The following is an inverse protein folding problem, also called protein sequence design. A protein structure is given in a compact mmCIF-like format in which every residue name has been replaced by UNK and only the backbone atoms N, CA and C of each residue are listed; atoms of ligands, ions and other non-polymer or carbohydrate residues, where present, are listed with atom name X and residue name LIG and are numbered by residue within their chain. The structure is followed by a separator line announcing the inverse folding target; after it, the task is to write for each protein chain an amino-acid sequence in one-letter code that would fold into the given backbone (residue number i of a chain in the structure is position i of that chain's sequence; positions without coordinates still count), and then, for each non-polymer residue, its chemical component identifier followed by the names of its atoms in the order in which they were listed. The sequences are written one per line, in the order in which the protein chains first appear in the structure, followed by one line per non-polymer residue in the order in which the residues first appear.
data_IF_318445365331
#
_entry.id   IF_318445365331
#
_cell.length_a   1.000
_cell.length_b   1.000
_cell.length_c   1.000
_cell.angle_alpha   90.00
_cell.angle_beta   90.00
_cell.angle_gamma   90.00
#
_symmetry.space_group_name_H-M   'P 1'
#
loop_
_entity.id
_entity.type
_entity.pdbx_description
1 polymer ?
#
# COMPACT_ATOMS: atom_id res chain seq x y z
N UNK A 1 -25.19 -83.37 -9.04
CA UNK A 1 -25.78 -83.09 -10.94
C UNK A 1 -25.05 -82.06 -11.16
N UNK A 2 -23.98 -82.48 -11.79
CA UNK A 2 -23.96 -82.74 -12.95
C UNK A 2 -24.46 -81.41 -14.22
N UNK A 3 -23.91 -80.82 -14.92
CA UNK A 3 -22.56 -81.24 -16.09
C UNK A 3 -22.31 -79.42 -16.48
N UNK A 4 -21.01 -79.49 -16.72
CA UNK A 4 -20.21 -79.90 -17.53
C UNK A 4 -21.07 -78.76 -19.07
N UNK A 5 -20.38 -77.67 -20.14
CA UNK A 5 -18.68 -77.96 -20.54
C UNK A 5 -18.48 -77.30 -20.77
N UNK A 6 -17.32 -75.71 -20.76
CA UNK A 6 -15.92 -75.99 -21.48
C UNK A 6 -16.27 -75.46 -23.24
N UNK A 7 -15.20 -74.58 -23.36
CA UNK A 7 -13.69 -74.60 -24.32
C UNK A 7 -12.90 -73.71 -23.58
N UNK A 8 -11.71 -74.52 -23.68
CA UNK A 8 -10.85 -73.62 -23.41
C UNK A 8 -9.47 -73.92 -24.75
N UNK A 9 -8.62 -73.20 -24.58
CA UNK A 9 -6.94 -73.61 -25.01
C UNK A 9 -6.46 -72.27 -25.61
N UNK A 10 -5.80 -72.08 -24.60
CA UNK A 10 -4.36 -72.28 -24.40
C UNK A 10 -3.46 -71.30 -25.56
N UNK A 11 -1.77 -70.90 -25.37
CA UNK A 11 -0.96 -71.14 -24.39
C UNK A 11 0.24 -70.08 -24.85
N UNK A 12 0.86 -69.52 -23.37
CA UNK A 12 2.63 -70.05 -23.38
C UNK A 12 2.68 -68.76 -22.36
N UNK A 13 3.50 -69.37 -21.35
CA UNK A 13 4.05 -68.63 -19.92
C UNK A 13 5.56 -68.47 -20.58
N UNK A 14 6.43 -67.70 -20.49
CA UNK A 14 7.57 -67.42 -19.96
C UNK A 14 7.40 -66.18 -18.79
N UNK A 15 7.29 -66.99 -17.32
CA UNK A 15 8.28 -66.45 -16.30
C UNK A 15 9.28 -66.55 -16.38
N UNK A 16 10.05 -65.12 -16.27
CA UNK A 16 11.36 -64.56 -15.56
C UNK A 16 10.99 -63.69 -14.71
N UNK A 17 11.68 -63.67 -13.71
CA UNK A 17 12.16 -62.79 -12.52
C UNK A 17 13.45 -61.65 -13.06
N UNK A 18 13.30 -60.49 -12.73
CA UNK A 18 14.12 -59.61 -12.14
C UNK A 18 13.57 -58.07 -11.55
N UNK A 19 13.99 -57.71 -10.38
CA UNK A 19 14.81 -56.24 -10.45
C UNK A 19 13.70 -55.47 -10.61
N UNK A 20 12.39 -55.09 -9.47
CA UNK A 20 11.86 -53.95 -8.98
C UNK A 20 13.88 -52.76 -8.32
N UNK A 21 13.72 -52.42 -9.64
CA UNK A 21 14.45 -50.96 -9.27
C UNK A 21 13.56 -49.34 -9.11
N UNK A 22 14.41 -49.45 -7.86
CA UNK A 22 13.89 -47.42 -7.59
C UNK A 22 14.12 -46.40 -8.82
N UNK A 23 12.89 -46.27 -9.73
CA UNK A 23 12.94 -45.25 -10.05
C UNK A 23 12.94 -43.82 -9.19
N UNK A 24 14.79 -43.92 -8.59
CA UNK A 24 15.27 -42.56 -8.38
C UNK A 24 14.86 -41.43 -9.50
N UNK A 25 14.91 -40.03 -8.92
CA UNK A 25 14.60 -39.07 -9.68
C UNK A 25 15.61 -38.75 -10.98
N UNK A 26 15.46 -39.00 -11.94
CA UNK A 26 16.82 -38.48 -12.79
C UNK A 26 17.06 -37.61 -12.53
N UNK A 27 18.76 -37.51 -11.83
CA UNK A 27 19.55 -36.07 -11.22
C UNK A 27 19.57 -35.40 -12.73
N UNK A 28 18.89 -33.84 -12.55
CA UNK A 28 18.91 -33.01 -13.63
C UNK A 28 20.51 -32.71 -13.69
N UNK A 29 21.47 -33.00 -14.69
CA UNK A 29 23.43 -32.59 -15.00
C UNK A 29 23.07 -31.00 -14.31
N UNK A 30 23.58 -31.06 -13.18
CA UNK A 30 24.03 -30.07 -13.11
C UNK A 30 25.26 -28.66 -14.30
N UNK A 31 24.24 -28.23 -14.96
CA UNK A 31 25.08 -27.48 -15.88
C UNK A 31 26.08 -26.43 -15.04
N UNK A 32 26.76 -27.01 -14.92
CA UNK A 32 27.72 -25.91 -14.38
C UNK A 32 28.11 -24.67 -15.51
N UNK A 33 27.20 -24.08 -15.54
CA UNK A 33 27.45 -22.81 -16.21
C UNK A 33 28.67 -21.71 -15.57
N UNK A 34 29.82 -22.21 -16.06
CA UNK A 34 30.80 -21.10 -15.89
C UNK A 34 30.44 -19.52 -16.68
N UNK A 35 29.20 -18.94 -16.16
CA UNK A 35 29.90 -17.40 -16.78
C UNK A 35 29.85 -16.81 -14.93
N UNK A 36 31.67 -16.74 -15.54
CA UNK A 36 32.31 -15.58 -14.35
C UNK A 36 31.31 -14.74 -14.67
N UNK A 37 30.17 -14.29 -13.74
CA UNK A 37 29.95 -12.71 -14.12
C UNK A 37 30.83 -12.15 -13.51
N UNK A 38 31.74 -11.39 -14.22
CA UNK A 38 32.68 -10.46 -13.58
C UNK A 38 31.61 -9.61 -12.30
N UNK A 39 31.61 -9.78 -11.10
CA UNK A 39 31.21 -8.61 -9.78
C UNK A 39 32.42 -7.89 -10.20
N UNK A 40 32.09 -6.82 -10.99
CA UNK A 40 32.43 -5.57 -10.95
C UNK A 40 32.33 -5.25 -9.49
N UNK A 41 33.01 -5.11 -8.58
CA UNK A 41 33.05 -4.71 -6.98
C UNK A 41 33.12 -3.21 -7.14
N UNK A 42 31.56 -2.81 -7.01
CA UNK A 42 31.75 -1.58 -6.51
C UNK A 42 32.81 -0.89 -5.17
N UNK A 43 33.58 -0.52 -6.06
CA UNK A 43 34.67 -0.38 -5.05
C UNK A 43 34.07 0.25 -3.78
N UNK A 44 34.25 0.00 -2.86
CA UNK A 44 34.23 0.70 -0.96
C UNK A 44 34.21 1.74 -1.39
N UNK A 45 33.69 2.99 -1.60
CA UNK A 45 33.52 4.38 -0.99
C UNK A 45 34.25 5.20 -2.08
N UNK A 46 34.08 5.49 -3.28
CA UNK A 46 33.57 7.15 -3.67
C UNK A 46 32.92 7.90 -2.51
N UNK A 47 33.18 8.70 -2.27
CA UNK A 47 32.82 9.44 -1.24
C UNK A 47 31.64 10.29 -2.49
N UNK A 48 30.89 10.27 -1.75
CA UNK A 48 29.67 11.00 -2.59
C UNK A 48 29.78 12.38 -2.18
N UNK A 49 30.34 13.06 -3.05
CA UNK A 49 30.99 13.88 -3.13
C UNK A 49 29.55 14.69 -3.48
N UNK A 50 29.17 15.76 -2.57
CA UNK A 50 27.60 16.38 -3.20
C UNK A 50 26.34 16.07 -2.75
N UNK A 51 26.37 14.96 -1.41
CA UNK A 51 24.99 14.52 -1.43
C UNK A 51 24.86 14.50 0.06
N UNK A 52 24.50 15.73 1.19
CA UNK A 52 24.26 16.13 2.68
C UNK A 52 23.47 14.94 2.69
N UNK A 53 23.52 14.05 3.65
CA UNK A 53 22.09 13.20 3.85
C UNK A 53 21.70 14.15 4.86
N UNK A 54 20.06 14.04 5.12
CA UNK A 54 19.30 14.82 5.88
C UNK A 54 18.84 13.81 6.19
N UNK A 55 18.55 13.58 7.87
CA UNK A 55 17.74 12.88 8.68
C UNK A 55 16.36 13.50 8.54
N UNK A 56 15.30 12.25 8.59
CA UNK A 56 14.44 13.21 8.55
C UNK A 56 13.35 14.22 9.47
N UNK A 57 12.79 14.59 9.57
CA UNK A 57 12.35 15.67 10.82
C UNK A 57 11.37 14.76 11.83
N UNK A 58 11.59 14.51 13.31
CA UNK A 58 11.18 13.71 14.21
C UNK A 58 8.93 14.12 13.76
N UNK A 59 8.86 13.40 14.64
CA UNK A 59 7.51 13.11 14.35
C UNK A 59 6.36 14.21 14.82
N UNK A 60 5.86 14.76 14.79
CA UNK A 60 4.33 15.58 15.86
C UNK A 60 3.52 14.83 16.47
N UNK A 61 3.50 13.79 16.67
CA UNK A 61 3.02 12.64 17.73
C UNK A 61 3.02 13.41 19.13
N UNK A 62 2.37 13.74 19.38
CA UNK A 62 2.05 13.83 21.43
C UNK A 62 2.18 12.95 22.40
N UNK A 63 2.21 11.19 21.38
CA UNK A 63 1.73 10.41 22.22
C UNK A 63 3.30 9.26 21.96
N UNK A 64 4.16 9.47 23.21
CA UNK A 64 5.40 8.33 23.14
C UNK A 64 5.20 6.72 22.64
N UNK A 65 5.30 6.72 21.75
CA UNK A 65 5.22 5.05 21.20
C UNK A 65 6.68 4.16 21.49
N UNK A 66 6.27 3.29 22.72
CA UNK A 66 6.93 2.12 23.22
C UNK A 66 7.03 0.88 21.71
N UNK A 67 8.75 0.79 20.96
CA UNK A 67 8.68 -0.22 20.69
C UNK A 67 9.24 -1.63 20.66
N UNK A 68 9.17 -1.72 22.32
CA UNK A 68 9.26 -2.77 22.59
C UNK A 68 8.03 -3.81 22.63
N UNK A 69 7.66 -5.30 21.95
CA UNK A 69 6.59 -5.81 22.45
C UNK A 69 6.60 -7.20 21.28
N UNK A 70 7.26 -8.50 21.29
CA UNK A 70 7.04 -9.46 20.80
C UNK A 70 5.34 -9.70 19.87
N UNK A 71 4.54 -9.00 20.52
CA UNK A 71 2.92 -9.37 19.87
C UNK A 71 2.10 -7.92 19.21
N UNK A 72 3.14 -6.81 19.15
CA UNK A 72 2.67 -5.52 18.82
C UNK A 72 3.37 -5.02 17.49
N UNK A 73 2.30 -4.60 16.72
CA UNK A 73 3.11 -4.34 15.34
C UNK A 73 3.26 -2.95 15.49
N UNK A 74 4.27 -2.23 15.59
CA UNK A 74 4.36 -0.63 15.59
C UNK A 74 6.19 -0.50 14.92
N UNK A 75 5.44 0.74 14.27
CA UNK A 75 6.99 1.31 13.22
C UNK A 75 6.67 2.66 13.29
N UNK A 76 7.65 3.19 12.30
CA UNK A 76 7.38 4.65 11.61
C UNK A 76 7.67 4.14 10.28
N UNK A 77 7.08 5.26 9.77
CA UNK A 77 7.96 5.77 7.92
C UNK A 77 8.22 7.42 7.84
N UNK A 78 8.50 7.52 6.62
CA UNK A 78 8.71 8.91 6.31
C UNK A 78 7.80 9.66 5.39
N UNK A 79 7.41 10.13 5.84
CA UNK A 79 6.28 10.92 4.91
C UNK A 79 7.08 12.30 3.51
N UNK A 80 7.15 11.57 2.12
CA UNK A 80 7.94 11.91 1.35
C UNK A 80 7.61 13.20 1.16
N UNK A 81 6.28 13.66 1.54
CA UNK A 81 5.79 15.52 1.07
C UNK A 81 6.68 16.48 1.98
N UNK A 82 6.92 16.19 3.26
CA UNK A 82 7.84 17.25 4.12
C UNK A 82 8.91 16.35 4.70
N UNK A 83 9.16 15.47 4.85
CA UNK A 83 10.60 14.29 5.21
C UNK A 83 10.41 14.43 6.79
N UNK A 84 9.10 14.05 7.21
CA UNK A 84 8.92 14.05 8.85
C UNK A 84 8.58 12.28 8.97
N UNK A 85 9.45 12.16 9.82
CA UNK A 85 8.88 10.89 10.54
C UNK A 85 7.27 10.69 10.65
N UNK A 86 6.38 9.85 10.63
CA UNK A 86 5.13 9.44 11.00
C UNK A 86 5.20 7.86 11.40
N UNK A 87 4.53 7.90 12.63
CA UNK A 87 4.42 6.59 13.39
C UNK A 87 3.05 6.06 13.30
N UNK A 88 3.02 4.45 13.40
CA UNK A 88 2.45 3.73 13.95
C UNK A 88 2.28 2.67 14.68
N UNK A 89 0.87 2.23 15.09
CA UNK A 89 0.94 1.18 16.67
C UNK A 89 0.25 0.07 16.29
N UNK A 90 -0.65 0.26 14.39
CA UNK A 90 -0.94 -1.64 14.04
C UNK A 90 -0.61 -1.31 12.72
N UNK A 91 -1.09 -2.14 12.20
CA UNK A 91 -1.49 -2.63 10.39
C UNK A 91 -1.97 -1.84 9.93
N UNK A 92 -3.30 -2.00 10.65
CA UNK A 92 -4.63 -0.72 9.63
C UNK A 92 -4.31 0.42 9.66
N UNK A 93 -3.85 1.03 10.79
CA UNK A 93 -2.84 2.56 11.13
C UNK A 93 -1.76 2.69 9.65
N UNK A 94 -0.77 1.91 9.37
CA UNK A 94 0.29 2.03 8.45
C UNK A 94 -0.46 2.17 6.61
N UNK A 95 -1.42 1.22 7.12
CA UNK A 95 -2.07 0.88 5.44
C UNK A 95 -2.88 2.49 5.85
N UNK A 96 -3.58 2.77 6.37
CA UNK A 96 -4.47 4.22 6.42
C UNK A 96 -3.50 5.32 6.36
N UNK A 97 -2.04 5.31 7.12
CA UNK A 97 -0.96 6.42 6.78
C UNK A 97 -0.74 6.31 5.06
N UNK A 98 -0.26 5.49 4.46
CA UNK A 98 -0.47 5.12 2.95
C UNK A 98 -1.39 5.51 2.27
N UNK A 99 -2.23 5.16 2.48
CA UNK A 99 -3.61 5.84 1.56
C UNK A 99 -3.78 7.14 2.00
N UNK A 100 -3.40 8.19 2.98
CA UNK A 100 -3.57 9.41 2.94
C UNK A 100 -2.48 9.97 2.20
N UNK A 101 -1.24 9.59 2.37
CA UNK A 101 0.02 10.15 1.52
C UNK A 101 0.03 9.95 0.14
N UNK A 102 -0.45 9.04 -0.09
CA UNK A 102 -0.67 8.93 -1.51
C UNK A 102 -2.38 9.76 -2.41
N UNK A 103 -2.52 10.21 -1.22
CA UNK A 103 -4.19 11.09 -1.69
C UNK A 103 -3.79 12.52 -2.61
N UNK A 104 -3.68 13.01 -3.22
CA UNK A 104 -3.71 14.36 -3.86
C UNK A 104 -3.97 15.10 -3.61
N UNK A 105 -5.72 14.99 -3.09
CA UNK A 105 -5.78 16.00 -2.09
C UNK A 105 -5.61 16.40 -0.52
N UNK A 106 -4.93 15.92 -0.24
CA UNK A 106 -4.20 15.97 1.12
C UNK A 106 -2.69 16.83 1.35
N UNK A 107 -2.37 18.04 1.69
CA UNK A 107 -1.73 18.63 2.18
C UNK A 107 -0.68 18.84 3.56
N UNK A 108 -1.20 18.10 4.62
CA UNK A 108 -0.49 17.79 5.97
C UNK A 108 -0.87 16.74 6.56
N UNK A 109 -0.39 15.94 7.21
CA UNK A 109 -0.73 14.91 7.75
C UNK A 109 0.31 14.79 9.20
N UNK A 110 -0.77 15.07 10.42
CA UNK A 110 -0.12 14.29 12.01
C UNK A 110 -0.16 13.15 12.57
N UNK A 111 0.31 12.09 12.30
CA UNK A 111 0.34 11.11 13.37
C UNK A 111 -0.41 10.95 14.81
N UNK A 112 -1.33 10.75 15.43
CA UNK A 112 -1.43 10.90 16.60
C UNK A 112 -1.60 12.15 17.55
N UNK A 113 -2.18 13.44 16.67
CA UNK A 113 -2.71 14.88 17.46
C UNK A 113 -2.68 14.90 18.91
N UNK A 114 -2.67 15.90 19.50
CA UNK A 114 -3.33 16.57 20.74
C UNK A 114 -4.18 16.08 21.01
N UNK A 115 -4.94 15.32 22.19
CA UNK A 115 -5.67 14.98 22.80
C UNK A 115 -7.04 15.85 22.73
N UNK A 116 -8.16 15.40 22.07
CA UNK A 116 -9.43 16.06 22.70
C UNK A 116 -9.94 15.51 23.94
N UNK A 117 -10.22 16.42 24.94
CA UNK A 117 -10.78 16.73 25.49
C UNK A 117 -12.62 16.81 25.26
N UNK A 118 -13.32 16.53 26.19
CA UNK A 118 -14.96 16.33 26.16
C UNK A 118 -15.53 15.81 27.33
N UNK A 119 -16.87 15.97 27.47
CA UNK A 119 -17.79 15.06 28.65
C UNK A 119 -18.30 14.45 28.14
N UNK A 120 -19.13 12.81 29.05
CA UNK A 120 -19.21 12.10 28.93
C UNK A 120 -21.08 13.04 29.14
N UNK A 121 -22.22 12.54 28.46
CA UNK A 121 -23.68 12.45 29.31
C UNK A 121 -23.99 12.71 30.61
N UNK A 122 -23.02 11.94 31.63
CA UNK A 122 -23.00 12.28 32.79
C UNK A 122 -21.89 13.68 33.68
N UNK A 123 -21.65 14.27 32.69
CA UNK A 123 -20.81 15.71 32.49
C UNK A 123 -19.36 15.05 33.68
N UNK A 124 -19.27 13.97 33.16
CA UNK A 124 -17.67 13.29 33.62
C UNK A 124 -16.46 13.22 32.37
N UNK A 125 -15.18 14.22 32.56
CA UNK A 125 -14.36 14.44 31.67
C UNK A 125 -13.29 13.05 31.11
N UNK A 126 -13.34 12.66 30.06
CA UNK A 126 -12.78 12.09 28.92
C UNK A 126 -11.75 12.91 27.87
N UNK A 127 -10.68 12.00 27.43
CA UNK A 127 -9.62 12.36 25.92
C UNK A 127 -9.94 11.57 24.70
N UNK A 128 -9.52 12.23 24.11
CA UNK A 128 -9.91 10.87 22.82
C UNK A 128 -8.33 11.69 21.79
N UNK A 129 -7.13 10.64 21.79
CA UNK A 129 -6.28 10.57 20.51
C UNK A 129 -6.34 9.95 19.74
N UNK A 130 -6.98 10.99 18.34
CA UNK A 130 -6.86 10.14 17.23
C UNK A 130 -6.08 9.93 16.29
N UNK A 131 -6.20 9.09 15.43
CA UNK A 131 -4.54 8.42 14.97
C UNK A 131 -3.83 9.09 13.96
N UNK A 132 -4.80 9.70 13.26
CA UNK A 132 -4.73 10.94 12.51
C UNK A 132 -5.09 11.82 12.48
N UNK A 133 -4.40 13.19 12.14
CA UNK A 133 -5.36 14.41 11.60
C UNK A 133 -4.68 14.50 9.79
N UNK A 134 -5.53 15.63 9.39
CA UNK A 134 -4.74 15.98 7.70
C UNK A 134 -5.28 17.60 7.59
N UNK A 135 -4.91 18.46 6.66
CA UNK A 135 -5.49 18.79 6.25
C UNK A 135 -5.88 18.59 4.78
N UNK A 136 -6.71 19.25 3.57
CA UNK A 136 -7.23 18.92 2.59
C UNK A 136 -6.90 20.18 2.20
N UNK A 137 -6.88 20.06 0.40
CA UNK A 137 -6.33 21.01 -0.01
C UNK A 137 -7.28 22.65 -0.27
N UNK A 138 -8.66 22.09 -0.15
CA UNK A 138 -9.73 23.01 0.37
C UNK A 138 -9.49 24.11 1.53
N UNK A 139 -8.37 23.13 2.78
CA UNK A 139 -8.50 24.56 3.91
C UNK A 139 -8.90 23.29 4.81
N UNK A 140 -9.99 22.45 4.68
CA UNK A 140 -10.72 21.37 5.61
C UNK A 140 -9.99 20.68 6.29
N UNK A 141 -9.73 21.03 7.64
CA UNK A 141 -9.54 19.87 8.82
C UNK A 141 -10.11 18.71 8.89
N UNK A 142 -9.59 17.02 8.32
CA UNK A 142 -10.18 16.21 9.05
C UNK A 142 -9.75 15.40 10.57
N UNK A 143 -9.98 14.79 11.37
CA UNK A 143 -9.74 13.68 12.14
C UNK A 143 -9.99 12.60 11.55
N UNK A 144 -9.36 11.24 12.13
CA UNK A 144 -9.94 9.73 11.78
C UNK A 144 -9.19 9.30 12.94
N UNK A 145 -10.54 8.49 13.69
CA UNK A 145 -10.25 7.50 14.21
C UNK A 145 -9.82 6.26 13.46
N UNK A 146 -9.10 5.05 13.89
CA UNK A 146 -8.79 3.77 12.86
C UNK A 146 -9.25 2.89 14.08
N UNK A 147 -9.69 1.32 13.84
CA UNK A 147 -10.63 0.31 14.25
C UNK A 147 -10.46 -0.47 13.18
N UNK A 148 -10.63 -1.83 13.77
CA UNK A 148 -11.22 -2.59 13.15
C UNK A 148 -12.77 -2.95 13.42
N UNK A 149 -13.24 -3.50 12.49
CA UNK A 149 -14.70 -3.53 12.59
C UNK A 149 -15.16 -4.26 13.40
N UNK A 150 -14.59 -5.46 14.21
CA UNK A 150 -14.85 -6.33 14.97
C UNK A 150 -15.14 -5.26 16.29
N UNK A 151 -14.09 -4.41 16.31
CA UNK A 151 -13.89 -3.52 17.75
C UNK A 151 -14.67 -2.00 17.67
N UNK A 152 -15.08 -1.81 16.94
CA UNK A 152 -16.00 -0.68 17.17
C UNK A 152 -16.74 -0.57 18.04
N UNK A 153 -17.76 -1.82 18.58
CA UNK A 153 -19.01 -1.74 19.40
C UNK A 153 -18.51 -1.96 20.57
N UNK A 154 -17.18 -2.89 20.96
CA UNK A 154 -16.66 -3.26 22.19
C UNK A 154 -15.99 -2.18 22.60
N UNK A 155 -15.25 -0.87 21.58
CA UNK A 155 -14.36 -0.23 21.83
C UNK A 155 -15.92 1.14 22.55
N UNK A 156 -16.82 1.54 22.07
CA UNK A 156 -17.86 2.70 22.35
C UNK A 156 -17.14 3.74 21.68
N UNK A 157 -16.42 3.08 20.98
CA UNK A 157 -15.44 4.65 19.57
C UNK A 157 -16.85 5.46 19.04
N UNK A 158 -17.92 4.78 18.67
CA UNK A 158 -18.99 5.24 17.99
C UNK A 158 -19.96 6.70 18.94
N UNK A 159 -19.92 6.49 20.06
CA UNK A 159 -20.73 7.24 21.45
C UNK A 159 -19.77 8.32 21.45
N UNK A 160 -17.75 8.07 21.39
CA UNK A 160 -16.78 8.97 21.92
C UNK A 160 -16.96 9.79 20.30
N UNK A 161 -17.07 9.26 19.39
CA UNK A 161 -17.06 10.35 18.05
C UNK A 161 -18.56 11.10 18.11
N UNK A 162 -19.51 10.52 18.80
CA UNK A 162 -20.78 11.40 18.57
C UNK A 162 -20.62 12.89 19.54
N UNK A 163 -19.84 12.40 20.55
CA UNK A 163 -19.92 13.27 21.82
C UNK A 163 -19.19 14.38 21.55
N UNK A 164 -18.03 14.04 20.63
CA UNK A 164 -16.69 14.92 20.10
C UNK A 164 -17.75 16.11 19.19
N UNK A 165 -18.27 15.65 18.06
CA UNK A 165 -18.97 16.13 17.15
C UNK A 165 -20.14 17.17 17.46
N UNK A 166 -21.10 16.65 18.58
CA UNK A 166 -21.60 17.44 19.10
C UNK A 166 -21.00 18.43 20.25
N UNK A 167 -20.31 18.41 21.23
CA UNK A 167 -19.42 19.28 21.69
C UNK A 167 -18.63 20.32 21.02
N UNK A 168 -17.78 19.81 19.98
CA UNK A 168 -16.52 20.47 19.21
C UNK A 168 -15.80 20.76 19.68
N UNK A 169 -15.15 19.96 20.68
CA UNK A 169 -14.30 20.77 21.56
C UNK A 169 -12.81 21.64 21.10
N UNK A 170 -12.44 22.49 21.85
CA UNK A 170 -11.17 23.50 21.44
C UNK A 170 -10.12 22.64 20.92
N UNK A 171 -9.80 23.08 19.40
CA UNK A 171 -8.52 22.30 18.96
C UNK A 171 -8.91 20.70 18.01
N UNK A 172 -10.14 20.74 18.42
CA UNK A 172 -10.85 19.40 16.92
C UNK A 172 -10.87 20.02 15.88
N UNK A 173 -10.44 18.93 15.00
CA UNK A 173 -10.65 19.11 13.51
C UNK A 173 -12.66 19.06 12.82
N UNK A 174 -12.70 19.75 11.81
CA UNK A 174 -14.00 20.05 10.71
C UNK A 174 -14.32 19.10 11.08
N UNK A 175 -14.14 17.94 10.35
CA UNK A 175 -14.25 16.60 10.39
C UNK A 175 -13.96 15.77 11.35
N UNK A 176 -14.87 14.99 11.57
CA UNK A 176 -14.45 13.53 12.58
C UNK A 176 -15.15 12.23 12.19
N UNK A 177 -14.14 11.33 11.78
CA UNK A 177 -14.57 10.06 11.10
C UNK A 177 -13.88 8.69 11.63
N UNK A 178 -14.85 7.90 11.56
CA UNK A 178 -14.46 6.56 11.98
C UNK A 178 -13.93 6.18 10.53
N UNK A 179 -12.79 5.11 10.75
CA UNK A 179 -11.73 4.47 9.58
C UNK A 179 -11.93 3.16 10.09
N UNK A 180 -12.79 1.93 9.11
CA UNK A 180 -12.16 0.37 9.29
C UNK A 180 -11.91 -0.22 8.21
N UNK A 181 -11.28 -1.26 8.36
CA UNK A 181 -10.41 -2.23 7.34
C UNK A 181 -11.79 -2.24 6.21
N UNK A 182 -13.19 -2.27 5.95
CA UNK A 182 -14.05 -1.96 4.97
C UNK A 182 -13.70 -0.51 4.48
N UNK A 183 -12.95 0.47 4.75
CA UNK A 183 -12.42 1.94 3.54
C UNK A 183 -10.96 1.52 3.40
N UNK A 184 -10.49 0.88 4.12
CA UNK A 184 -8.84 0.19 4.06
C UNK A 184 -8.77 -0.70 4.00
N UNK A 185 -8.93 -0.60 2.54
CA UNK A 185 -9.11 -2.35 2.07
C UNK A 185 -7.80 -2.43 1.37
N UNK A 186 -7.41 -3.73 1.44
CA UNK A 186 -6.31 -4.65 0.95
C UNK A 186 -5.55 -3.59 -0.41
N UNK A 187 -6.28 -3.35 -1.82
CA UNK A 187 -6.27 -2.95 -2.65
C UNK A 187 -6.08 -1.55 -2.75
N UNK A 188 -6.18 -0.82 -2.13
CA UNK A 188 -6.13 0.63 -1.59
C UNK A 188 -5.06 1.11 -0.92
N UNK A 189 -4.39 -0.31 0.18
CA UNK A 189 -3.29 0.10 1.01
C UNK A 189 -2.63 -0.31 -0.48
N UNK A 190 -2.40 -1.50 -1.00
CA UNK A 190 -1.23 -2.19 -1.76
C UNK A 190 -0.75 -1.22 -3.19
N UNK A 191 -2.19 -0.09 -3.82
CA UNK A 191 -2.15 0.71 -4.54
C UNK A 191 -1.22 1.69 -4.16
N UNK A 192 -1.71 2.19 -2.93
CA UNK A 192 -1.32 4.06 -2.29
C UNK A 192 0.41 3.31 -1.65
N UNK A 193 0.73 2.23 -1.37
CA UNK A 193 2.34 1.77 -1.31
C UNK A 193 2.77 1.98 -2.24
N UNK A 194 2.48 1.83 -3.78
CA UNK A 194 3.06 1.88 -4.79
C UNK A 194 3.26 3.21 -4.90
N UNK A 195 2.33 3.92 -5.13
CA UNK A 195 2.60 5.52 -4.76
C UNK A 195 3.11 6.00 -4.56
N UNK A 196 3.33 5.64 -3.02
CA UNK A 196 4.31 6.95 -2.09
C UNK A 196 5.55 5.89 -2.14
N UNK A 197 5.91 4.90 -2.61
CA UNK A 197 6.95 4.03 -3.22
C UNK A 197 7.84 5.26 -4.72
N UNK A 198 6.92 5.06 -5.46
CA UNK A 198 7.23 6.24 -6.93
C UNK A 198 7.27 7.57 -6.28
N UNK A 199 6.56 8.48 -5.67
CA UNK A 199 7.34 9.37 -4.75
C UNK A 199 8.59 9.72 -4.56
N UNK A 200 8.85 8.70 -3.57
CA UNK A 200 10.51 8.59 -3.02
C UNK A 200 11.30 8.21 -4.02
N UNK A 201 11.05 7.73 -5.25
CA UNK A 201 11.94 7.75 -6.13
C UNK A 201 11.39 7.93 -7.97
N UNK A 202 10.72 9.15 -7.57
CA UNK A 202 10.66 10.39 -8.55
C UNK A 202 11.41 10.71 -9.11
N UNK A 203 11.46 10.76 -10.73
CA UNK A 203 12.44 11.04 -11.68
C UNK A 203 11.63 11.78 -12.70
N UNK A 204 11.86 12.68 -12.45
CA UNK A 204 10.78 14.47 -13.09
C UNK A 204 11.38 14.14 -14.97
N UNK A 205 11.90 13.63 -15.43
CA UNK A 205 12.45 13.17 -16.60
C UNK A 205 11.65 12.47 -17.36
N UNK A 206 11.09 11.36 -16.42
CA UNK A 206 10.17 10.36 -16.67
C UNK A 206 8.85 10.35 -16.93
N UNK A 207 8.44 11.43 -15.92
CA UNK A 207 7.33 12.12 -15.35
C UNK A 207 6.81 13.10 -16.53
N UNK A 208 8.20 13.80 -16.92
CA UNK A 208 7.31 14.53 -18.20
C UNK A 208 7.10 13.87 -19.45
N UNK A 209 7.72 12.74 -19.54
CA UNK A 209 7.43 12.31 -20.83
C UNK A 209 6.50 11.63 -20.98
N UNK A 210 6.08 11.09 -19.76
CA UNK A 210 4.58 10.16 -19.42
C UNK A 210 3.32 11.32 -19.77
N UNK A 211 4.03 12.38 -19.24
CA UNK A 211 2.83 13.71 -18.82
C UNK A 211 2.34 14.19 -20.77
N UNK A 212 3.43 14.08 -21.43
CA UNK A 212 3.37 14.41 -22.43
C UNK A 212 3.02 13.47 -23.19
N UNK A 213 3.17 12.20 -23.37
CA UNK A 213 2.70 11.33 -24.00
C UNK A 213 0.84 11.08 -23.65
N UNK A 214 0.70 11.17 -22.20
CA UNK A 214 -0.82 11.58 -21.86
C UNK A 214 -1.55 12.43 -22.95
N UNK A 215 -1.21 13.76 -22.92
CA UNK A 215 -1.58 14.99 -23.42
C UNK A 215 -2.34 14.86 -24.83
N UNK A 216 -1.46 13.75 -25.29
CA UNK A 216 -1.97 13.43 -26.90
C UNK A 216 -2.92 12.25 -26.80
N UNK A 217 -3.33 11.75 -25.43
CA UNK A 217 -4.65 10.34 -25.58
C UNK A 217 -5.80 11.37 -25.86
N UNK A 218 -6.88 10.84 -25.73
CA UNK A 218 -8.26 11.48 -25.36
C UNK A 218 -9.05 10.28 -24.75
N UNK A 219 -9.65 10.61 -23.49
CA UNK A 219 -10.43 9.73 -22.59
C UNK A 219 -9.46 8.78 -21.76
N UNK A 220 -10.03 7.94 -21.56
CA UNK A 220 -9.29 6.34 -21.03
C UNK A 220 -8.13 6.01 -21.77
N UNK A 221 -6.95 5.72 -21.32
CA UNK A 221 -5.77 4.74 -21.14
C UNK A 221 -5.26 3.42 -21.03
N UNK A 222 -4.44 2.62 -21.52
CA UNK A 222 -4.63 1.25 -20.50
C UNK A 222 -2.62 1.86 -20.59
N UNK A 223 -2.74 1.59 -19.09
CA UNK A 223 -1.05 1.91 -18.62
C UNK A 223 0.00 1.29 -19.77
N UNK A 224 -0.10 0.23 -19.78
CA UNK A 224 0.97 -0.23 -21.25
C UNK A 224 1.20 0.47 -22.15
N UNK A 225 0.28 0.86 -22.78
CA UNK A 225 -0.36 1.36 -24.19
C UNK A 225 0.52 3.10 -24.29
N UNK A 226 -0.04 3.42 -22.82
CA UNK A 226 0.98 4.62 -22.42
C UNK A 226 2.31 4.52 -22.36
N UNK A 227 3.22 3.73 -21.87
CA UNK A 227 4.29 3.35 -21.18
C UNK A 227 4.98 2.99 -22.83
N UNK A 228 4.82 1.88 -23.45
CA UNK A 228 4.90 1.53 -24.76
C UNK A 228 5.45 3.09 -25.74
N UNK A 229 4.65 3.93 -25.77
CA UNK A 229 5.11 5.44 -26.18
C UNK A 229 5.64 6.41 -25.78
N UNK A 230 5.79 6.02 -24.25
CA UNK A 230 6.99 7.53 -23.87
C UNK A 230 8.39 6.63 -22.86
N UNK A 231 7.95 5.80 -22.32
CA UNK A 231 8.88 5.21 -21.20
C UNK A 231 9.32 3.89 -20.96
N UNK A 232 10.31 3.22 -21.10
CA UNK A 232 10.51 1.84 -20.89
C UNK A 232 9.44 1.43 -19.09
N UNK A 233 9.19 0.35 -19.52
CA UNK A 233 8.23 -0.88 -18.43
C UNK A 233 8.30 -0.06 -17.40
N UNK A 234 9.62 -0.45 -16.17
CA UNK A 234 9.22 0.00 -14.76
C UNK A 234 9.73 1.52 -14.63
N UNK A 235 10.27 2.25 -15.15
CA UNK A 235 9.98 3.47 -15.28
C UNK A 235 9.48 4.32 -15.65
N UNK A 236 8.60 3.90 -16.93
CA UNK A 236 6.97 4.34 -17.02
C UNK A 236 6.28 4.08 -16.22
N UNK A 237 5.62 2.77 -15.71
CA UNK A 237 5.17 2.81 -14.69
C UNK A 237 5.20 3.61 -13.18
N UNK A 238 6.02 3.96 -12.50
CA UNK A 238 6.50 4.85 -11.40
C UNK A 238 6.50 5.84 -12.11
N UNK A 239 6.40 6.53 -13.33
CA UNK A 239 6.13 7.86 -13.27
C UNK A 239 4.67 8.16 -13.65
N UNK A 240 3.60 7.15 -14.39
CA UNK A 240 2.20 6.78 -13.98
C UNK A 240 1.51 7.11 -12.32
N UNK A 241 2.37 6.55 -11.83
CA UNK A 241 2.13 6.31 -10.09
C UNK A 241 2.44 7.79 -9.99
N UNK A 242 3.40 8.72 -10.30
CA UNK A 242 3.94 9.83 -9.70
C UNK A 242 2.44 10.75 -10.31
N UNK A 243 1.99 10.65 -11.22
CA UNK A 243 0.96 11.56 -11.74
C UNK A 243 -0.56 11.34 -11.50
N UNK A 244 -0.20 10.17 -10.77
CA UNK A 244 -1.78 9.56 -10.16
C UNK A 244 -1.13 10.67 -8.59
N UNK A 245 -0.34 10.24 -7.89
CA UNK A 245 0.07 11.26 -6.79
C UNK A 245 -0.31 12.86 -7.15
N UNK A 246 0.25 13.04 -7.93
CA UNK A 246 0.02 14.55 -8.27
C UNK A 246 -1.36 14.75 -8.66
N UNK A 247 -2.41 14.00 -8.55
CA UNK A 247 -3.68 14.10 -8.91
C UNK A 247 -3.84 14.79 -10.61
N UNK A 248 -3.15 14.71 -11.35
CA UNK A 248 -3.17 14.65 -13.26
C UNK A 248 -4.28 13.71 -13.16
N UNK A 249 -3.87 12.30 -13.07
CA UNK A 249 -4.53 11.49 -13.61
C UNK A 249 -5.22 10.67 -12.44
N UNK A 250 -5.98 9.68 -12.90
CA UNK A 250 -6.50 9.13 -11.94
C UNK A 250 -7.07 7.36 -12.24
N UNK A 251 -7.16 6.46 -11.80
CA UNK A 251 -7.17 4.64 -12.43
C UNK A 251 -8.79 4.68 -12.31
N UNK A 252 -9.20 4.31 -14.08
CA UNK A 252 -10.66 4.14 -13.84
C UNK A 252 -10.84 2.83 -12.81
N UNK A 253 -11.37 2.72 -11.90
CA UNK A 253 -12.15 1.57 -11.50
C UNK A 253 -11.33 1.65 -10.04
N UNK A 254 -11.53 0.49 -9.17
CA UNK A 254 -11.30 0.46 -7.44
C UNK A 254 -10.12 -0.98 -7.33
N UNK A 255 -9.41 -1.61 -8.83
CA UNK A 255 -8.89 -2.99 -8.27
C UNK A 255 -7.25 -2.38 -8.43
N UNK A 256 -6.71 -3.49 -8.31
CA UNK A 256 -5.00 -3.25 -8.08
C UNK A 256 -4.82 -2.44 -9.43
N UNK A 257 -3.70 -1.34 -9.00
CA UNK A 257 -3.08 -0.73 -10.19
C UNK A 257 -1.80 -1.99 -10.77
N UNK A 258 -1.95 -2.18 -11.93
CA UNK A 258 -1.15 -3.14 -13.11
C UNK A 258 -1.25 -2.71 -14.32
N UNK A 259 -0.34 -3.04 -15.17
CA UNK A 259 -0.05 -2.62 -16.74
C UNK A 259 -1.19 -2.55 -17.57
N UNK A 260 -2.48 -3.56 -17.18
CA UNK A 260 -3.82 -3.54 -18.00
C UNK A 260 -5.00 -2.72 -17.40
N UNK A 261 -4.41 -1.73 -16.16
CA UNK A 261 -5.23 -0.99 -15.66
C UNK A 261 -5.43 0.43 -16.75
N UNK A 262 -6.89 0.85 -16.70
CA UNK A 262 -6.98 2.23 -17.55
C UNK A 262 -6.86 3.16 -16.69
N UNK A 263 -5.98 4.31 -17.07
CA UNK A 263 -6.08 5.80 -16.83
C UNK A 263 -6.66 6.66 -17.11
N UNK A 264 -7.43 7.46 -16.55
CA UNK A 264 -7.63 8.91 -17.99
C UNK A 264 -7.71 10.20 -16.95
N UNK A 265 -8.01 11.55 -17.04
CA UNK A 265 -7.70 12.50 -16.94
C UNK A 265 -8.89 12.40 -15.34
N UNK A 266 -8.09 13.24 -14.27
CA UNK A 266 -8.51 13.03 -13.09
C UNK A 266 -9.70 14.20 -13.25
N UNK A 267 -11.22 13.90 -12.95
CA UNK A 267 -12.10 15.32 -12.59
C UNK A 267 -11.58 16.47 -11.92
N UNK A 268 -11.69 17.84 -12.22
CA UNK A 268 -11.20 18.46 -11.47
C UNK A 268 -12.60 18.64 -10.60
N UNK A 269 -12.71 18.03 -9.34
CA UNK A 269 -14.02 18.35 -8.35
C UNK A 269 -13.27 19.81 -8.02
N UNK A 270 -14.05 20.70 -8.62
CA UNK A 270 -14.39 21.87 -7.89
C UNK A 270 -15.58 21.47 -7.26
N UNK A 271 -15.23 21.28 -5.67
CA UNK A 271 -16.62 21.09 -5.09
C UNK A 271 -17.66 21.87 -5.33
N UNK A 272 -19.10 21.84 -5.38
CA UNK A 272 -20.47 22.62 -5.80
C UNK A 272 -21.80 21.92 -5.45
N UNK A 273 -22.15 21.08 -4.68
CA UNK A 273 -23.74 20.84 -4.55
C UNK A 273 -23.38 19.93 -3.03
#
# INVERSE_FOLDING_TARGET
MSKEEDFNQSEEAVETRDSESELKPKSFPRRKSGRARAREAIAPGAPREGQLWLPPSASLSTRAIKFRGLSSFRGAMVNPKDHREMHYESTLERDTAYILLANPDITDIRDQPPKVHFFDRSSKPHSHTFDFDFRLKTGERMAIAVKLESQVERSGILETLALIREQRPKGCADYVELRTERLITRIRARNARMIVRAINNRVERNVDAVRDAFSRCAGAIRISDLIEVSVPAGPGFMAILCLIADGIIEQVGNDNLSYDSFVCQRANNKKGE
#
